data_IF_069408171850
#
_entry.id   IF_069408171850
#
_cell.length_a   1.000
_cell.length_b   1.000
_cell.length_c   1.000
_cell.angle_alpha   90.00
_cell.angle_beta   90.00
_cell.angle_gamma   90.00
#
_symmetry.space_group_name_H-M   'P 1'
#
loop_
_entity.id
_entity.type
_entity.pdbx_description
1 polymer ?
#
# COMPACT_ATOMS: atom_id res chain seq x y z
N UNK A 1 2.68 29.59 20.33
CA UNK A 1 3.07 28.59 19.65
C UNK A 1 3.34 28.17 18.04
N UNK A 2 3.61 28.44 17.78
CA UNK A 2 3.32 28.05 15.66
C UNK A 2 3.16 27.03 15.63
N UNK A 3 2.36 26.27 14.63
CA UNK A 3 1.96 24.96 14.27
C UNK A 3 3.34 24.44 13.49
N UNK A 4 4.17 24.97 13.29
CA UNK A 4 5.88 24.59 13.18
C UNK A 4 6.71 23.89 14.89
N UNK A 5 6.34 24.69 15.03
CA UNK A 5 7.17 24.54 16.76
C UNK A 5 5.98 23.09 17.37
N UNK A 6 5.25 23.21 17.73
CA UNK A 6 4.36 21.69 18.03
C UNK A 6 4.50 21.31 17.60
N UNK A 7 4.59 21.13 16.10
CA UNK A 7 5.36 19.53 15.27
C UNK A 7 6.46 19.30 15.65
N UNK A 8 7.29 20.24 15.83
CA UNK A 8 8.55 20.02 16.05
C UNK A 8 8.37 19.16 17.51
N UNK A 9 8.04 20.04 18.32
CA UNK A 9 8.21 19.22 19.81
C UNK A 9 7.22 17.97 19.79
N UNK A 10 6.40 17.91 19.44
CA UNK A 10 5.61 16.97 19.10
C UNK A 10 6.25 15.42 18.44
N UNK A 11 7.27 15.72 17.20
CA UNK A 11 7.97 14.20 16.97
C UNK A 11 9.28 14.50 17.67
N UNK A 12 9.89 14.97 18.18
CA UNK A 12 11.04 14.80 19.66
C UNK A 12 9.96 13.98 21.14
N UNK A 13 9.09 14.11 21.15
CA UNK A 13 8.60 13.90 22.46
C UNK A 13 7.87 11.95 21.66
N UNK A 14 8.04 11.89 20.70
CA UNK A 14 7.45 10.60 19.99
C UNK A 14 8.32 10.26 18.80
N UNK A 15 9.34 9.67 19.21
CA UNK A 15 10.34 9.67 18.40
C UNK A 15 9.77 7.88 17.72
N UNK A 16 9.60 7.37 18.45
CA UNK A 16 8.62 5.97 18.17
C UNK A 16 7.70 5.87 17.20
N UNK A 17 6.65 6.49 17.09
CA UNK A 17 5.33 7.07 16.28
C UNK A 17 6.54 7.63 14.62
N UNK A 18 7.41 8.22 15.15
CA UNK A 18 7.94 9.27 14.01
C UNK A 18 8.54 8.20 13.10
N UNK A 19 9.59 7.26 13.90
CA UNK A 19 10.30 5.86 13.16
C UNK A 19 8.87 5.20 12.86
N UNK A 20 7.68 4.32 13.12
CA UNK A 20 6.86 3.93 12.58
C UNK A 20 6.36 4.60 11.22
N UNK A 21 5.98 5.85 11.21
CA UNK A 21 5.64 6.86 10.20
C UNK A 21 6.57 6.38 9.05
N UNK A 22 7.36 6.39 9.18
CA UNK A 22 8.95 6.83 7.98
C UNK A 22 9.02 5.38 7.68
N UNK A 23 9.21 4.80 8.01
CA UNK A 23 9.18 2.91 8.08
C UNK A 23 8.20 2.60 7.13
N UNK A 24 6.73 2.95 7.67
CA UNK A 24 5.53 2.52 6.81
C UNK A 24 5.81 3.12 4.95
N UNK A 25 6.26 5.17 5.20
CA UNK A 25 6.26 5.90 4.33
C UNK A 25 7.66 5.05 3.53
N UNK A 26 8.85 4.79 4.19
CA UNK A 26 9.97 4.25 3.28
C UNK A 26 9.11 2.89 2.63
N UNK A 27 8.81 1.88 3.12
CA UNK A 27 7.73 0.68 2.35
C UNK A 27 7.27 1.22 1.14
N UNK A 28 6.21 1.89 1.56
CA UNK A 28 5.23 2.67 0.07
C UNK A 28 6.12 2.82 -0.47
N UNK A 29 7.07 4.02 -0.52
CA UNK A 29 7.62 4.30 -1.50
C UNK A 29 9.09 3.61 -2.22
N UNK A 30 9.64 2.71 -1.46
CA UNK A 30 10.64 1.74 -2.07
C UNK A 30 10.03 0.68 -3.24
N UNK A 31 8.41 0.19 -2.63
CA UNK A 31 7.61 -0.63 -3.64
C UNK A 31 7.56 0.31 -4.72
N UNK A 32 8.42 1.86 -5.12
CA UNK A 32 7.85 2.32 -6.66
C UNK A 32 6.47 2.93 -6.67
N UNK A 33 6.16 3.90 -5.56
CA UNK A 33 4.81 4.40 -5.57
C UNK A 33 5.45 6.04 -6.76
N UNK A 34 4.68 6.59 -7.79
CA UNK A 34 4.55 7.15 -8.94
C UNK A 34 3.17 8.30 -8.21
N UNK A 35 3.00 9.48 -8.01
CA UNK A 35 2.11 10.39 -8.15
C UNK A 35 1.15 9.63 -7.12
N UNK A 36 1.75 8.79 -5.64
CA UNK A 36 0.75 8.53 -4.35
C UNK A 36 0.17 7.39 -5.13
N UNK A 37 0.47 6.22 -6.46
CA UNK A 37 0.03 5.40 -6.62
C UNK A 37 0.97 4.60 -6.75
N UNK A 38 0.73 3.31 -6.36
CA UNK A 38 2.06 1.73 -6.25
C UNK A 38 2.44 1.83 -8.04
N UNK A 39 3.04 2.30 -8.69
CA UNK A 39 3.43 1.26 -10.07
C UNK A 39 3.78 -0.28 -10.11
N UNK A 40 3.46 -1.14 -10.25
CA UNK A 40 3.43 -2.31 -10.89
C UNK A 40 3.18 -3.56 -9.52
N UNK A 41 2.65 -3.11 -8.68
CA UNK A 41 2.28 -4.38 -7.82
C UNK A 41 1.01 -4.09 -6.72
N UNK A 42 0.18 -3.97 -6.98
CA UNK A 42 -1.13 -3.73 -6.58
C UNK A 42 -1.78 -5.11 -6.16
N UNK A 43 -0.80 -6.05 -5.38
CA UNK A 43 -0.96 -7.18 -4.92
C UNK A 43 -1.64 -7.23 -3.31
N UNK A 44 -1.83 -6.17 -2.89
CA UNK A 44 -2.60 -5.96 -1.61
C UNK A 44 -3.57 -5.01 -1.83
N UNK A 45 -5.12 -5.53 -1.10
CA UNK A 45 -5.83 -4.51 -0.44
C UNK A 45 -5.74 -3.43 -0.27
N UNK A 46 -5.93 -2.36 -0.64
CA UNK A 46 -6.02 -1.06 -0.62
C UNK A 46 -7.25 -0.61 0.99
N UNK A 47 -8.26 -1.20 1.37
CA UNK A 47 -8.79 -1.59 2.72
C UNK A 47 -7.76 -2.15 3.85
N UNK A 48 -6.97 -3.04 3.55
CA UNK A 48 -6.77 -3.95 5.09
C UNK A 48 -5.40 -3.96 4.40
N UNK A 49 -4.40 -3.76 3.71
CA UNK A 49 -3.14 -3.50 3.31
C UNK A 49 -2.87 -5.03 3.44
N UNK A 50 -3.60 -6.51 3.39
CA UNK A 50 -3.06 -7.44 3.08
C UNK A 50 -3.14 -7.99 2.20
N UNK A 51 -2.10 -8.79 1.61
CA UNK A 51 -1.85 -9.69 0.26
C UNK A 51 -2.99 -10.26 -0.32
N UNK A 52 -3.95 -9.66 -1.33
CA UNK A 52 -4.79 -10.07 -2.10
C UNK A 52 -4.86 -12.43 -2.25
N UNK A 53 -5.42 -12.82 -2.34
CA UNK A 53 -5.21 -14.03 -2.69
C UNK A 53 -5.90 -14.52 -4.07
N UNK A 54 -5.41 -14.81 -5.10
CA UNK A 54 -5.94 -15.33 -6.10
C UNK A 54 -7.01 -16.12 -5.94
N UNK A 55 -8.07 -16.22 -6.90
CA UNK A 55 -9.30 -16.53 -6.20
C UNK A 55 -9.87 -16.94 -7.74
N UNK A 56 -9.86 -16.45 -9.27
CA UNK A 56 -10.22 -16.66 -10.07
C UNK A 56 -9.24 -16.28 -11.12
N UNK A 57 -9.17 -17.01 -12.24
CA UNK A 57 -8.43 -16.29 -13.67
C UNK A 57 -9.22 -16.78 -14.47
N UNK A 58 -10.01 -16.04 -15.56
CA UNK A 58 -10.78 -15.72 -16.59
C UNK A 58 -10.16 -14.48 -17.83
N UNK A 59 -9.38 -15.69 -18.83
CA UNK A 59 -9.40 -15.06 -20.24
C UNK A 59 -7.72 -14.39 -19.47
N UNK A 60 -7.64 -13.00 -20.08
CA UNK A 60 -6.69 -12.35 -19.84
C UNK A 60 -6.81 -11.53 -18.36
N UNK A 61 -7.83 -11.36 -17.41
CA UNK A 61 -7.82 -11.00 -16.54
C UNK A 61 -7.54 -12.27 -15.51
N UNK A 62 -7.15 -11.59 -13.68
CA UNK A 62 -6.99 -12.25 -12.88
C UNK A 62 -7.99 -11.51 -11.77
N UNK A 63 -8.66 -12.23 -10.87
CA UNK A 63 -9.62 -11.63 -9.95
C UNK A 63 -9.21 -11.62 -8.83
N UNK A 64 -8.93 -10.87 -7.89
CA UNK A 64 -8.57 -10.92 -6.59
C UNK A 64 -9.11 -10.30 -5.89
N UNK A 65 -9.90 -11.47 -4.42
CA UNK A 65 -10.20 -10.79 -3.09
C UNK A 65 -9.45 -11.04 -1.75
N UNK A 66 -9.45 -9.99 -1.04
CA UNK A 66 -9.39 -9.81 -0.25
C UNK A 66 -10.18 -10.76 0.91
N UNK A 67 -9.39 -11.71 1.44
CA UNK A 67 -10.11 -12.31 2.32
C UNK A 67 -10.36 -11.84 3.85
N UNK A 68 -10.09 -10.76 3.89
CA UNK A 68 -10.02 -10.01 5.59
C UNK A 68 -11.56 -9.31 5.10
N UNK A 69 -11.50 -7.99 4.09
CA UNK A 69 -13.06 -7.19 4.07
C UNK A 69 -13.85 -7.91 2.79
N UNK A 70 -13.08 -8.61 1.94
CA UNK A 70 -14.04 -9.20 0.40
C UNK A 70 -14.35 -7.63 -0.44
N UNK A 71 -13.20 -7.14 -0.08
CA UNK A 71 -12.87 -6.15 -1.72
C UNK A 71 -12.23 -6.87 -2.88
N UNK A 72 -12.69 -7.14 -3.37
CA UNK A 72 -12.13 -7.32 -4.87
C UNK A 72 -11.75 -6.21 -5.92
N UNK A 73 -10.73 -6.86 -6.69
CA UNK A 73 -9.84 -6.05 -8.03
C UNK A 73 -9.87 -6.77 -8.92
N UNK A 74 -9.98 -6.11 -10.45
CA UNK A 74 -9.47 -6.71 -11.35
C UNK A 74 -8.19 -6.68 -11.94
N UNK A 75 -7.43 -7.42 -12.37
CA UNK A 75 -5.74 -6.79 -12.88
C UNK A 75 -5.93 -7.53 -14.29
N UNK A 76 -4.77 -7.00 -15.42
CA UNK A 76 -4.68 -7.43 -16.37
C UNK A 76 -3.43 -9.00 -16.34
N UNK A 77 -3.66 -10.16 -16.64
CA UNK A 77 -2.57 -10.87 -16.31
C UNK A 77 -1.15 -10.51 -16.92
N UNK A 78 -1.09 -9.61 -17.98
CA UNK A 78 0.43 -8.75 -18.50
C UNK A 78 1.21 -7.99 -17.16
N UNK A 79 -0.16 -7.32 -16.67
CA UNK A 79 0.41 -6.35 -15.54
C UNK A 79 0.43 -7.10 -14.20
N UNK A 80 -0.04 -8.46 -14.00
CA UNK A 80 -0.10 -9.33 -12.59
C UNK A 80 1.08 -10.18 -12.92
N UNK A 81 1.36 -10.50 -13.45
CA UNK A 81 2.22 -11.71 -13.50
C UNK A 81 3.99 -11.18 -13.73
N UNK A 82 3.64 -9.93 -14.57
CA UNK A 82 4.98 -9.25 -15.62
C UNK A 82 5.46 -10.28 -15.90
N UNK A 83 5.31 -9.31 -17.72
CA UNK A 83 6.04 -10.30 -18.79
C UNK A 83 7.38 -9.44 -18.55
#
# INVERSE_FOLDING_TARGET
MSRKDYIRDWRQANPEKVAQYNKDYYLRNKAGLVNGKPQGTDKYCPNCNLLFKSINETGNFVSLKCAKCGYSRLFNKDEFYGT
#
